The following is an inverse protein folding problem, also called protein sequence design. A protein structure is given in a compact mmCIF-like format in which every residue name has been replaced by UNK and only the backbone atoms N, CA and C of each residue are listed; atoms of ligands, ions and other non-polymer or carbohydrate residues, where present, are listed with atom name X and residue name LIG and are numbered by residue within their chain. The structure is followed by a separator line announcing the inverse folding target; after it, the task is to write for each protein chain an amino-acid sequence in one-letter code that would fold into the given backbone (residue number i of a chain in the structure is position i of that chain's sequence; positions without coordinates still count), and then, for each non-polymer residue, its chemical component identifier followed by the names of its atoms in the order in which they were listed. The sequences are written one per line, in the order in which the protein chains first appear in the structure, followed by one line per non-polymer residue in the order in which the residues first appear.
data_IF_356323747931
#
_entry.id   IF_356323747931
#
_cell.length_a   1.000
_cell.length_b   1.000
_cell.length_c   1.000
_cell.angle_alpha   90.00
_cell.angle_beta   90.00
_cell.angle_gamma   90.00
#
_symmetry.space_group_name_H-M   'P 1'
#
loop_
_entity.id
_entity.type
_entity.pdbx_description
1 polymer ?
#
# COMPACT_ATOMS: atom_id res chain seq x y z
N UNK A 1 19.88 -8.60 13.62
CA UNK A 1 19.66 -9.15 14.86
C UNK A 1 21.14 -9.08 15.78
N UNK A 2 21.07 -8.84 17.15
CA UNK A 2 22.24 -8.77 18.29
C UNK A 2 22.04 -10.06 19.21
N UNK A 3 22.80 -10.06 19.59
CA UNK A 3 22.45 -11.14 20.62
C UNK A 3 23.75 -12.36 20.99
N UNK A 4 22.95 -13.50 21.51
CA UNK A 4 24.53 -14.49 21.66
C UNK A 4 24.20 -15.60 20.90
N UNK A 5 23.07 -16.05 20.57
CA UNK A 5 22.77 -16.27 19.57
C UNK A 5 21.58 -16.88 19.03
N UNK A 6 21.04 -16.75 17.90
CA UNK A 6 19.88 -16.93 16.33
C UNK A 6 19.62 -18.28 17.01
N UNK A 7 18.88 -18.79 17.79
CA UNK A 7 18.66 -20.36 17.94
C UNK A 7 17.12 -20.48 18.21
N UNK A 8 16.43 -19.37 17.68
CA UNK A 8 14.57 -19.60 17.05
C UNK A 8 14.12 -19.18 15.94
N UNK A 9 13.39 -18.62 15.07
CA UNK A 9 12.88 -18.09 14.46
C UNK A 9 12.16 -16.64 14.77
N UNK A 10 11.95 -15.91 14.08
CA UNK A 10 11.99 -14.36 14.21
C UNK A 10 10.61 -14.55 13.72
N UNK A 11 9.27 -14.11 14.72
CA UNK A 11 7.95 -13.88 14.26
C UNK A 11 7.70 -12.40 14.10
N UNK A 12 6.91 -11.85 13.15
CA UNK A 12 7.00 -10.60 13.45
C UNK A 12 5.78 -10.41 12.60
N UNK A 13 5.00 -9.45 12.84
CA UNK A 13 3.73 -8.78 12.23
C UNK A 13 3.36 -7.48 11.88
N UNK A 14 3.10 -6.94 10.55
CA UNK A 14 3.22 -6.10 9.75
C UNK A 14 1.88 -5.74 9.40
N UNK A 15 1.25 -4.67 10.33
CA UNK A 15 -0.01 -4.23 10.14
C UNK A 15 0.42 -2.60 8.75
N UNK A 16 -0.21 -2.64 8.29
CA UNK A 16 -0.27 -1.59 6.79
C UNK A 16 -1.39 -0.56 7.06
N UNK A 17 -1.52 0.87 6.88
CA UNK A 17 -2.23 1.49 7.25
C UNK A 17 -1.88 3.06 6.57
N UNK A 18 -3.58 3.04 5.72
CA UNK A 18 -3.37 4.80 4.92
C UNK A 18 -3.39 6.01 5.89
N UNK A 19 -4.06 6.00 6.93
CA UNK A 19 -4.03 7.03 8.52
C UNK A 19 -3.50 6.07 9.47
N UNK A 20 -2.76 7.36 10.52
CA UNK A 20 -1.95 6.57 11.26
C UNK A 20 -3.18 5.66 12.40
N UNK A 21 -4.43 5.93 12.70
CA UNK A 21 -5.33 5.03 13.53
C UNK A 21 -5.30 3.61 12.93
N UNK A 22 -5.30 3.25 11.38
CA UNK A 22 -4.74 1.40 11.05
C UNK A 22 -4.11 1.14 11.48
N UNK A 23 -2.94 2.16 11.97
CA UNK A 23 -1.75 0.54 12.64
C UNK A 23 -1.59 1.26 14.11
N UNK A 24 -2.44 2.22 14.58
CA UNK A 24 -2.19 2.59 15.98
C UNK A 24 -3.71 1.51 16.78
N UNK A 25 -4.16 1.72 15.97
CA UNK A 25 -5.72 0.45 17.06
C UNK A 25 -5.25 -1.01 17.08
N UNK A 26 -5.83 -1.92 17.45
CA UNK A 26 -5.67 -3.43 17.77
C UNK A 26 -6.77 -3.62 16.24
N UNK A 27 -6.51 -4.29 15.30
CA UNK A 27 -7.20 -4.94 14.67
C UNK A 27 -8.18 -6.04 14.96
N UNK A 28 -7.88 -6.46 16.07
CA UNK A 28 -8.57 -7.98 16.67
C UNK A 28 -8.89 -7.61 18.31
N UNK A 29 -10.54 -7.59 18.67
CA UNK A 29 -11.14 -8.95 18.17
C UNK A 29 -11.54 -7.94 16.52
N UNK A 30 -11.90 -8.36 15.47
CA UNK A 30 -12.47 -8.41 14.36
C UNK A 30 -14.20 -8.39 14.59
N UNK A 31 -15.08 -7.24 14.44
CA UNK A 31 -16.47 -7.73 13.79
C UNK A 31 -17.40 -6.47 13.04
N UNK A 32 -16.93 -6.78 11.54
CA UNK A 32 -17.34 -6.23 10.47
C UNK A 32 -17.86 -7.65 9.62
N UNK A 33 -19.10 -6.94 9.24
CA UNK A 33 -19.63 -7.75 7.84
C UNK A 33 -18.33 -8.19 6.79
N UNK A 34 -17.60 -7.14 5.98
CA UNK A 34 -16.89 -7.83 5.01
C UNK A 34 -15.65 -9.02 5.74
N UNK A 35 -15.04 -9.56 4.97
CA UNK A 35 -14.24 -10.48 5.40
C UNK A 35 -12.80 -10.21 5.92
N UNK A 36 -12.68 -10.35 7.25
CA UNK A 36 -10.79 -10.07 8.15
C UNK A 36 -10.07 -10.31 7.03
N UNK A 37 -10.18 -11.20 6.09
CA UNK A 37 -9.12 -11.41 5.14
C UNK A 37 -8.73 -9.49 3.90
N UNK A 38 -8.95 -9.26 4.74
CA UNK A 38 -9.20 -7.26 3.93
C UNK A 38 -8.38 -6.65 4.66
N UNK A 39 -8.23 -7.52 5.91
CA UNK A 39 -6.97 -6.23 7.14
C UNK A 39 -5.59 -6.56 6.62
N UNK A 40 -5.62 -5.31 6.75
CA UNK A 40 -4.01 -5.12 5.86
C UNK A 40 -2.83 -5.52 7.05
N UNK A 41 -2.88 -6.75 7.16
CA UNK A 41 -1.49 -7.15 8.35
C UNK A 41 -1.33 -8.48 7.55
N UNK A 42 0.24 -8.70 8.43
CA UNK A 42 0.83 -9.84 7.09
C UNK A 42 1.61 -10.19 8.47
N UNK A 43 1.76 -11.52 8.73
CA UNK A 43 2.57 -12.39 9.73
C UNK A 43 3.71 -13.33 8.98
N UNK A 44 4.91 -13.14 8.99
CA UNK A 44 6.00 -13.80 9.02
C UNK A 44 6.83 -14.38 9.87
N UNK A 45 7.33 -15.79 9.54
CA UNK A 45 7.88 -16.54 10.21
C UNK A 45 9.75 -16.52 9.17
N UNK A 46 10.13 -15.69 9.92
CA UNK A 46 11.94 -15.76 9.34
C UNK A 46 12.79 -17.17 10.35
N UNK A 47 13.41 -18.01 9.88
CA UNK A 47 13.82 -19.35 10.22
C UNK A 47 15.87 -18.85 10.38
N UNK A 48 15.89 -18.17 9.39
CA UNK A 48 17.37 -17.69 9.45
C UNK A 48 17.70 -16.36 9.33
N UNK A 49 18.39 -15.66 10.11
CA UNK A 49 19.12 -14.45 9.84
C UNK A 49 20.39 -14.22 10.09
N UNK A 50 20.89 -13.30 9.22
CA UNK A 50 20.19 -11.94 8.66
C UNK A 50 19.41 -12.77 7.38
N UNK A 51 18.04 -12.19 6.98
CA UNK A 51 17.71 -12.68 5.48
C UNK A 51 16.84 -11.04 4.82
N UNK A 52 17.17 -11.44 3.78
CA UNK A 52 15.74 -10.06 2.90
C UNK A 52 15.20 -10.76 2.82
N UNK A 53 13.82 -10.17 3.61
CA UNK A 53 12.60 -10.49 3.84
C UNK A 53 11.74 -9.91 2.18
N UNK A 54 10.92 -10.18 1.97
CA UNK A 54 9.78 -9.63 0.59
C UNK A 54 8.38 -9.84 1.12
N UNK A 55 7.64 -8.93 1.14
CA UNK A 55 6.32 -9.26 1.39
C UNK A 55 5.68 -9.53 -0.02
N UNK A 56 5.44 -10.90 -0.50
CA UNK A 56 4.71 -10.84 -1.40
C UNK A 56 3.28 -10.18 -2.10
N UNK A 57 2.73 -9.96 -0.99
CA UNK A 57 1.50 -9.78 -1.29
C UNK A 57 1.43 -7.73 -1.40
N UNK A 58 0.81 -6.96 -2.55
CA UNK A 58 0.85 -6.10 -2.86
C UNK A 58 -0.24 -5.28 -1.39
N UNK A 59 0.28 -4.54 -0.90
CA UNK A 59 -0.39 -3.20 -0.18
C UNK A 59 -0.61 -1.59 -0.09
N UNK A 60 -1.64 -0.93 0.02
CA UNK A 60 -1.88 0.48 -0.20
C UNK A 60 -1.77 0.83 1.16
N UNK A 61 -0.78 1.86 1.81
CA UNK A 61 -0.64 2.26 2.84
C UNK A 61 0.70 3.51 2.66
N UNK A 62 0.25 4.49 3.91
CA UNK A 62 1.15 5.57 4.44
C UNK A 62 2.38 5.14 5.46
N UNK A 63 1.71 4.49 6.33
CA UNK A 63 1.90 4.05 7.56
C UNK A 63 2.46 2.41 7.04
N UNK A 64 3.32 1.79 8.46
CA UNK A 64 3.78 0.28 8.92
C UNK A 64 3.67 -0.04 9.96
N UNK A 65 3.44 -0.55 10.87
CA UNK A 65 3.43 -0.90 12.19
C UNK A 65 4.58 -2.44 12.21
N UNK A 66 5.33 -2.64 12.58
CA UNK A 66 6.14 -3.81 12.40
C UNK A 66 6.11 -3.85 13.96
N UNK A 67 5.76 -5.60 14.48
CA UNK A 67 5.68 -5.79 16.05
C UNK A 67 6.60 -7.27 15.59
N UNK A 68 7.41 -7.39 16.73
CA UNK A 68 7.53 -8.65 17.27
C UNK A 68 6.95 -9.19 17.78
N UNK A 69 6.61 -10.20 17.44
CA UNK A 69 5.61 -11.34 18.00
C UNK A 69 6.04 -11.99 18.86
N UNK A 70 7.42 -12.74 18.60
CA UNK A 70 7.83 -13.65 19.10
C UNK A 70 9.27 -13.59 18.78
N UNK A 71 10.50 -13.84 20.05
CA UNK A 71 11.71 -14.63 19.26
C UNK A 71 12.31 -15.04 21.03
N UNK A 72 13.24 -15.70 20.43
CA UNK A 72 13.88 -16.55 21.97
C UNK A 72 14.88 -14.93 22.77
N UNK A 73 14.94 -15.94 24.52
CA UNK A 73 15.50 -14.29 25.02
C UNK A 73 17.54 -14.11 24.67
N UNK A 74 17.54 -15.01 23.71
CA UNK A 74 18.59 -15.16 23.01
C UNK A 74 19.21 -13.85 22.26
N UNK A 75 18.49 -13.47 21.28
CA UNK A 75 18.91 -12.46 20.78
C UNK A 75 17.40 -10.91 20.29
N UNK A 76 17.95 -9.84 20.01
CA UNK A 76 16.86 -9.22 19.35
C UNK A 76 16.91 -8.47 18.28
N UNK A 77 15.43 -8.36 17.54
CA UNK A 77 15.64 -8.24 15.85
C UNK A 77 16.24 -6.90 15.61
N UNK A 78 17.13 -6.71 14.67
CA UNK A 78 16.96 -4.94 14.15
C UNK A 78 16.85 -5.25 12.26
N UNK A 79 16.41 -3.96 11.97
CA UNK A 79 16.04 -3.88 10.58
C UNK A 79 16.61 -2.94 10.04
N UNK A 80 17.13 -3.22 8.55
CA UNK A 80 17.94 -2.02 8.20
C UNK A 80 17.28 -2.17 6.61
N UNK A 81 17.96 -1.15 5.44
CA UNK A 81 17.63 -0.81 4.52
C UNK A 81 16.28 -1.37 4.18
N UNK A 82 15.47 -0.56 4.74
CA UNK A 82 13.61 -0.76 4.46
C UNK A 82 13.24 0.01 3.42
N UNK A 83 13.15 -0.56 2.37
CA UNK A 83 12.35 0.11 1.20
C UNK A 83 11.07 -0.59 0.71
N UNK A 84 10.33 0.44 -0.11
CA UNK A 84 8.96 0.16 -0.69
C UNK A 84 9.32 0.12 -1.79
N UNK A 85 8.52 -0.75 -3.00
CA UNK A 85 8.52 -1.08 -4.25
C UNK A 85 6.72 0.12 -4.67
N UNK A 86 6.90 1.24 -5.12
CA UNK A 86 5.55 1.44 -5.85
C UNK A 86 4.98 1.18 -6.61
N UNK A 87 3.53 0.85 -7.17
CA UNK A 87 3.87 0.48 -8.54
C UNK A 87 2.69 1.03 -9.59
N UNK A 88 2.61 1.40 -10.27
CA UNK A 88 1.48 1.68 -11.37
C UNK A 88 1.41 1.73 -12.40
N UNK A 89 -0.17 1.19 -13.17
CA UNK A 89 0.23 1.44 -14.83
C UNK A 89 0.04 2.66 -15.37
N UNK A 90 0.22 3.61 -14.32
CA UNK A 90 -0.45 4.90 -14.67
C UNK A 90 1.16 5.84 -15.89
N UNK A 91 0.95 6.60 -16.56
CA UNK A 91 2.49 7.23 -17.26
C UNK A 91 2.43 8.31 -16.78
N UNK A 92 3.72 9.16 -17.71
CA UNK A 92 3.10 10.58 -17.19
C UNK A 92 1.58 11.18 -17.44
N UNK A 93 1.59 12.04 -16.26
CA UNK A 93 0.93 13.00 -16.28
C UNK A 93 1.19 14.20 -17.50
N UNK A 94 0.44 13.96 -18.21
CA UNK A 94 0.65 15.14 -19.73
C UNK A 94 -0.69 16.60 -19.64
N UNK A 95 -1.39 16.32 -18.38
CA UNK A 95 -2.53 17.08 -17.91
C UNK A 95 -2.62 18.42 -17.43
N UNK A 96 -1.27 18.73 -16.59
CA UNK A 96 -1.44 19.54 -15.47
C UNK A 96 -1.13 21.10 -15.89
N UNK A 97 -2.13 22.06 -15.60
CA UNK A 97 -2.19 23.39 -16.08
C UNK A 97 -0.77 23.94 -15.87
N UNK A 98 -0.30 24.92 -16.44
CA UNK A 98 0.96 25.93 -16.64
C UNK A 98 0.50 26.72 -15.12
N UNK A 99 -0.87 26.99 -14.26
CA UNK A 99 -1.34 27.63 -13.64
C UNK A 99 -2.47 27.14 -13.01
N UNK A 100 -2.97 27.53 -11.36
CA UNK A 100 -4.02 27.67 -11.14
C UNK A 100 -4.36 28.55 -10.07
N UNK A 101 -5.53 29.28 -10.32
CA UNK A 101 -6.24 30.21 -9.88
C UNK A 101 -6.04 30.35 -8.09
N UNK A 102 -5.80 29.19 -7.55
CA UNK A 102 -5.36 29.36 -6.29
C UNK A 102 -4.54 27.97 -5.71
N UNK A 103 -3.66 28.55 -4.57
CA UNK A 103 -3.13 26.64 -4.13
C UNK A 103 -4.07 26.00 -3.64
N UNK A 104 -4.88 26.09 -3.42
CA UNK A 104 -6.25 24.94 -2.99
C UNK A 104 -6.50 24.59 -4.21
N UNK A 105 -7.11 25.02 -5.32
CA UNK A 105 -7.50 24.51 -6.29
C UNK A 105 -6.08 23.33 -6.89
N UNK A 106 -4.68 24.22 -7.01
CA UNK A 106 -3.43 23.13 -7.58
C UNK A 106 -3.35 22.09 -6.45
N UNK A 107 -3.43 22.34 -4.89
CA UNK A 107 -3.47 20.86 -4.33
C UNK A 107 -4.68 19.60 -4.49
N UNK A 108 -5.95 20.32 -4.23
CA UNK A 108 -6.84 19.36 -5.38
C UNK A 108 -6.63 18.47 -6.43
N UNK A 109 -6.39 19.20 -7.48
CA UNK A 109 -5.72 18.89 -8.23
C UNK A 109 -4.32 17.62 -8.27
N UNK A 110 -3.61 18.24 -7.50
CA UNK A 110 -2.16 17.29 -7.11
C UNK A 110 -3.00 15.33 -6.46
N UNK A 111 -4.30 16.00 -5.49
CA UNK A 111 -4.12 14.56 -4.60
C UNK A 111 -4.99 14.03 -5.78
N UNK A 112 -5.94 14.56 -6.36
CA UNK A 112 -6.98 13.93 -7.27
C UNK A 112 -5.93 13.34 -8.49
N UNK A 113 -5.53 13.86 -9.23
CA UNK A 113 -4.09 12.85 -9.84
C UNK A 113 -3.38 11.92 -9.07
N UNK A 114 -3.06 11.85 -7.72
CA UNK A 114 -2.24 11.27 -7.12
C UNK A 114 -3.12 9.87 -6.83
N UNK A 115 -4.14 10.12 -6.56
CA UNK A 115 -5.94 8.80 -6.47
C UNK A 115 -5.73 8.38 -7.54
N UNK A 116 -5.51 8.77 -8.55
CA UNK A 116 -5.93 8.24 -9.92
C UNK A 116 -4.99 7.50 -10.07
N UNK A 117 -3.26 7.96 -10.09
CA UNK A 117 -2.51 6.57 -10.22
C UNK A 117 -2.54 5.75 -9.32
N UNK A 118 -2.65 5.81 -8.15
CA UNK A 118 -2.72 4.57 -7.25
C UNK A 118 -3.62 3.74 -7.50
N UNK A 119 -4.85 4.14 -8.24
CA UNK A 119 -5.88 3.08 -8.49
C UNK A 119 -5.84 2.96 -9.99
N UNK A 120 -4.51 3.57 -11.21
CA UNK A 120 -4.58 2.50 -12.48
C UNK A 120 -3.97 1.97 -12.10
N UNK A 121 -3.95 0.37 -11.92
CA UNK A 121 -2.66 -1.08 -12.11
C UNK A 121 -3.43 -2.27 -13.03
N UNK A 122 -3.62 -3.11 -13.25
CA UNK A 122 -3.91 -3.53 -14.34
C UNK A 122 -5.46 -3.33 -14.90
N UNK A 123 -6.13 -3.27 -14.22
CA UNK A 123 -7.46 -1.93 -14.46
C UNK A 123 -7.78 -0.83 -13.57
N UNK A 124 -8.68 -0.34 -14.08
CA UNK A 124 -8.82 1.44 -13.02
C UNK A 124 -9.46 0.31 -11.66
N UNK A 125 -8.74 0.07 -10.65
CA UNK A 125 -9.33 -0.53 -9.20
C UNK A 125 -9.82 0.67 -8.79
N UNK A 126 -11.02 0.21 -8.38
CA UNK A 126 -11.92 1.05 -6.84
C UNK A 126 -11.46 1.60 -5.83
N UNK A 127 -10.66 0.98 -4.90
CA UNK A 127 -9.21 1.24 -4.48
C UNK A 127 -7.69 -0.06 -3.93
N UNK A 128 -7.27 0.84 -3.85
CA UNK A 128 -6.14 -0.32 -4.30
C UNK A 128 -5.55 -1.00 -2.70
N UNK A 129 -6.43 -0.47 -1.52
CA UNK A 129 -6.41 -1.21 -0.22
C UNK A 129 -6.99 -2.44 -0.03
N UNK A 130 -8.86 -2.28 -0.43
CA UNK A 130 -9.74 -3.46 -0.83
C UNK A 130 -10.25 -3.24 -2.02
N UNK A 131 -11.14 -4.13 -1.85
CA UNK A 131 -11.37 -4.58 -3.32
C UNK A 131 -10.79 -5.05 -4.74
N UNK A 132 -9.87 -3.61 -4.58
CA UNK A 132 -8.53 -4.15 -6.05
C UNK A 132 -9.54 -4.52 -7.30
N UNK A 133 -10.75 -4.16 -7.59
CA UNK A 133 -11.13 -4.49 -8.23
C UNK A 133 -11.92 -3.50 -9.64
N UNK A 134 -12.26 -3.86 -10.87
CA UNK A 134 -12.90 -2.76 -11.33
C UNK A 134 -14.16 -2.37 -11.18
N UNK A 135 -14.73 -1.28 -10.83
CA UNK A 135 -15.75 -0.94 -10.06
C UNK A 135 -16.33 0.02 -10.98
N UNK A 136 -17.31 0.19 -10.01
CA UNK A 136 -18.71 1.39 -11.00
C UNK A 136 -17.95 2.29 -11.23
N UNK A 137 -17.00 2.89 -10.20
CA UNK A 137 -16.54 4.79 -10.51
C UNK A 137 -15.20 4.53 -11.27
N UNK A 138 -14.96 3.06 -12.55
CA UNK A 138 -13.82 3.51 -13.27
C UNK A 138 -14.32 4.34 -14.53
N UNK A 139 -15.61 4.44 -14.47
CA UNK A 139 -15.90 5.26 -15.59
C UNK A 139 -15.31 7.00 -15.54
N UNK A 140 -15.59 7.06 -13.82
CA UNK A 140 -14.64 8.97 -13.64
C UNK A 140 -13.42 8.76 -13.78
N UNK A 141 -12.73 7.24 -13.45
CA UNK A 141 -11.66 7.11 -13.53
C UNK A 141 -10.77 7.62 -15.15
N UNK A 142 -11.68 7.07 -15.62
CA UNK A 142 -11.84 7.07 -17.36
C UNK A 142 -11.75 8.50 -18.04
N UNK A 143 -12.51 9.14 -17.45
CA UNK A 143 -12.79 10.66 -18.05
C UNK A 143 -11.32 11.15 -17.45
N UNK A 144 -10.87 11.23 -15.99
CA UNK A 144 -9.73 11.83 -15.87
C UNK A 144 -8.58 11.49 -16.32
N UNK A 145 -8.36 10.09 -16.91
CA UNK A 145 -7.73 9.63 -17.25
C UNK A 145 -6.97 10.62 -18.91
N UNK A 146 -8.29 10.53 -19.46
CA UNK A 146 -8.08 11.04 -20.98
C UNK A 146 -7.20 12.84 -21.15
N UNK A 147 -7.84 13.03 -20.13
CA UNK A 147 -7.10 14.39 -19.55
C UNK A 147 -6.22 14.68 -18.94
N UNK A 148 -5.66 13.78 -18.36
CA UNK A 148 -4.10 13.36 -17.20
C UNK A 148 -2.75 12.60 -17.82
N UNK A 149 -3.37 11.07 -17.57
CA UNK A 149 -2.69 10.04 -18.53
C UNK A 149 -2.12 9.36 -19.51
N UNK A 150 -3.67 9.77 -20.17
CA UNK A 150 -3.87 9.61 -21.30
C UNK A 150 -3.83 8.02 -21.95
N UNK A 151 -3.48 6.66 -21.00
CA UNK A 151 -3.88 5.30 -21.42
C UNK A 151 -4.77 4.80 -21.44
N UNK A 152 -4.66 5.14 -22.80
CA UNK A 152 -5.76 4.32 -23.80
C UNK A 152 -5.91 2.84 -24.06
N UNK A 153 -4.27 2.32 -23.43
CA UNK A 153 -4.83 1.06 -23.88
C UNK A 153 -5.02 0.25 -22.41
N UNK A 154 -5.44 0.85 -21.45
CA UNK A 154 -5.99 0.19 -20.11
C UNK A 154 -7.36 0.99 -20.29
N UNK A 155 -8.02 2.28 -20.78
CA UNK A 155 -8.97 2.09 -21.48
C UNK A 155 -9.90 1.31 -22.22
N UNK A 156 -9.30 0.57 -22.65
CA UNK A 156 -10.12 0.03 -24.18
C UNK A 156 -10.03 -1.84 -23.26
N UNK A 157 -9.13 -1.94 -21.90
CA UNK A 157 -8.91 -3.06 -21.37
C UNK A 157 -10.10 -3.05 -20.99
N UNK A 158 -10.80 -2.11 -20.11
CA UNK A 158 -11.26 -2.04 -19.23
C UNK A 158 -12.88 -1.78 -19.77
#
# INVERSE_FOLDING_TARGET
WQGVSCDAPARLRLVFGEVVTDVAVPLYPYNGWVSASWLPDEVLNIDFLPQRVNVARRHAFRYVRIEVVAVSNNFSVTLDDIAVRAVSSAGQDTGRPAHYDSELLGAIDRVGIRTLHECMQTVFEDGPRRDCRLGWGSALAGTTNYVSFRNMALVRRC
#
